data_IF_870012239104
#
_entry.id   IF_870012239104
#
_cell.length_a   1.000
_cell.length_b   1.000
_cell.length_c   1.000
_cell.angle_alpha   90.00
_cell.angle_beta   90.00
_cell.angle_gamma   90.00
#
_symmetry.space_group_name_H-M   'P 1'
#
loop_
_entity.id
_entity.type
_entity.pdbx_description
1 polymer ?
#
# COMPACT_ATOMS: atom_id res chain seq x y z
N UNK A 1 17.93 8.07 14.86
CA UNK A 1 17.91 8.65 14.09
C UNK A 1 18.01 8.00 12.08
N UNK A 2 16.69 7.83 11.89
CA UNK A 2 17.11 6.48 10.62
C UNK A 2 16.46 7.22 9.40
N UNK A 3 16.53 7.20 8.22
CA UNK A 3 16.19 7.27 6.75
C UNK A 3 15.43 5.88 6.61
N UNK A 4 14.06 5.79 6.37
CA UNK A 4 13.10 5.04 5.42
C UNK A 4 13.11 5.34 4.29
N UNK A 5 13.34 4.85 2.81
CA UNK A 5 13.58 4.72 1.92
C UNK A 5 12.31 4.03 1.15
N UNK A 6 10.71 4.57 0.76
CA UNK A 6 10.14 3.88 0.13
C UNK A 6 10.35 3.29 -1.54
N UNK A 7 10.95 2.54 -1.68
CA UNK A 7 11.18 1.76 -3.17
C UNK A 7 10.23 1.71 -3.94
N UNK A 8 9.11 0.56 -3.67
CA UNK A 8 8.05 0.10 -3.77
C UNK A 8 6.58 -0.04 -3.93
N UNK A 9 5.64 0.62 -4.22
CA UNK A 9 4.20 0.04 -3.76
C UNK A 9 3.56 -0.44 -4.85
N UNK A 10 3.13 -2.02 -4.54
CA UNK A 10 2.40 -2.88 -5.71
C UNK A 10 1.00 -2.90 -5.11
N UNK A 11 0.03 -2.14 -6.17
CA UNK A 11 -1.32 -2.58 -5.84
C UNK A 11 -1.69 -3.94 -6.03
N UNK A 12 -2.35 -4.24 -5.32
CA UNK A 12 -2.84 -5.76 -5.27
C UNK A 12 -4.56 -5.67 -5.34
N UNK A 13 -5.48 -4.49 -4.99
CA UNK A 13 -6.67 -4.23 -5.12
C UNK A 13 -6.67 -2.68 -5.16
N UNK A 14 -7.37 -2.08 -6.19
CA UNK A 14 -7.41 -0.72 -6.09
C UNK A 14 -8.62 -0.20 -5.43
N UNK A 15 -8.89 0.75 -5.17
CA UNK A 15 -10.32 1.02 -3.89
C UNK A 15 -11.48 0.90 -4.63
N UNK A 16 -12.58 0.54 -4.45
CA UNK A 16 -13.74 -0.04 -4.58
C UNK A 16 -14.72 0.87 -4.31
N UNK A 17 -14.63 2.00 -4.46
CA UNK A 17 -16.41 2.84 -4.77
C UNK A 17 -17.79 2.52 -4.33
N UNK A 18 -18.00 1.32 -4.34
CA UNK A 18 -19.43 0.77 -4.21
C UNK A 18 -19.32 -0.39 -3.21
N UNK A 19 -20.22 -0.22 -1.95
CA UNK A 19 -20.42 -1.45 -0.66
C UNK A 19 -19.98 -2.85 -1.44
N UNK A 20 -18.55 -2.80 -1.07
CA UNK A 20 -18.15 -4.67 -0.83
C UNK A 20 -17.81 -5.29 0.72
N UNK A 21 -18.48 -4.69 1.26
CA UNK A 21 -18.18 -4.58 2.84
C UNK A 21 -18.45 -6.15 3.11
N UNK A 22 -18.70 -7.00 2.16
CA UNK A 22 -18.70 -8.54 2.36
C UNK A 22 -17.77 -8.96 1.69
N UNK A 23 -16.55 -8.55 0.55
CA UNK A 23 -15.72 -8.72 -0.44
C UNK A 23 -14.72 -8.17 0.10
N UNK A 24 -14.39 -7.01 0.34
CA UNK A 24 -14.01 -6.50 1.58
C UNK A 24 -13.04 -7.27 2.47
N UNK A 25 -14.35 -7.46 3.54
CA UNK A 25 -13.67 -8.55 4.47
C UNK A 25 -13.26 -9.95 4.34
N UNK A 26 -14.08 -10.22 2.86
CA UNK A 26 -13.12 -11.99 2.68
C UNK A 26 -11.59 -11.82 1.88
N UNK A 27 -11.66 -10.34 1.26
CA UNK A 27 -10.24 -10.50 0.87
C UNK A 27 -9.28 -10.09 1.99
N UNK A 28 -9.76 -9.05 3.08
CA UNK A 28 -9.15 -8.73 3.90
C UNK A 28 -8.53 -10.13 4.77
N UNK A 29 -9.20 -11.18 4.83
CA UNK A 29 -9.25 -12.00 6.09
C UNK A 29 -8.34 -12.85 4.79
N UNK A 30 -8.53 -13.30 3.58
CA UNK A 30 -7.52 -13.84 2.71
C UNK A 30 -6.50 -13.60 2.55
N UNK A 31 -6.34 -11.89 2.65
CA UNK A 31 -4.78 -11.67 2.83
C UNK A 31 -4.17 -12.02 4.31
N UNK A 32 -5.05 -11.87 5.56
CA UNK A 32 -4.69 -12.23 6.66
C UNK A 32 -4.43 -13.69 6.95
N UNK A 33 -4.90 -14.38 6.15
CA UNK A 33 -4.47 -15.87 6.86
C UNK A 33 -3.66 -16.29 5.71
N UNK A 34 -3.36 -15.78 4.32
CA UNK A 34 -2.76 -16.88 3.40
C UNK A 34 -1.65 -15.97 2.91
N UNK A 35 -1.13 -14.77 2.94
CA UNK A 35 -0.18 -13.85 2.72
C UNK A 35 0.45 -13.91 4.19
N UNK A 36 2.11 -14.15 4.06
CA UNK A 36 2.81 -13.43 5.05
C UNK A 36 2.90 -11.85 5.18
N UNK A 37 2.73 -11.39 5.83
CA UNK A 37 2.75 -9.95 6.58
C UNK A 37 3.48 -9.23 5.83
N UNK A 38 4.88 -9.94 6.26
CA UNK A 38 6.34 -9.71 5.62
C UNK A 38 6.88 -10.88 4.45
N UNK A 39 7.05 -10.09 3.82
CA UNK A 39 7.77 -10.76 2.62
C UNK A 39 8.91 -11.20 3.34
N UNK A 40 9.69 -12.05 3.22
CA UNK A 40 10.99 -12.68 3.22
C UNK A 40 11.54 -12.07 1.99
N UNK A 41 12.79 -11.98 2.50
CA UNK A 41 14.10 -11.34 0.70
C UNK A 41 13.80 -12.69 0.11
N UNK A 42 13.66 -12.31 -1.31
CA UNK A 42 13.33 -12.93 -2.79
C UNK A 42 12.11 -13.13 -3.15
N UNK A 43 10.93 -13.10 -2.14
CA UNK A 43 9.77 -13.40 -2.88
C UNK A 43 9.25 -11.86 -3.24
N UNK A 44 8.76 -11.67 -4.55
CA UNK A 44 8.14 -10.26 -5.20
C UNK A 44 6.37 -10.27 -4.39
N UNK A 45 6.21 -9.37 -4.14
CA UNK A 45 4.41 -9.06 -4.02
C UNK A 45 3.70 -9.64 -5.10
N UNK A 46 3.91 -9.76 -6.52
CA UNK A 46 3.28 -10.06 -7.47
C UNK A 46 3.46 -11.76 -7.56
N UNK A 47 4.32 -12.21 -7.21
CA UNK A 47 4.83 -13.88 -6.67
C UNK A 47 3.85 -13.94 -5.70
N UNK A 48 3.70 -13.54 -4.57
CA UNK A 48 3.30 -14.14 -3.59
C UNK A 48 1.59 -14.05 -3.81
N UNK A 49 1.02 -13.01 -4.28
CA UNK A 49 -0.46 -12.93 -4.51
C UNK A 49 -0.59 -14.25 -5.57
N UNK A 50 -0.08 -14.22 -6.78
CA UNK A 50 -0.53 -15.24 -7.80
C UNK A 50 -0.50 -16.46 -7.29
N UNK A 51 0.53 -17.15 -6.25
CA UNK A 51 0.42 -18.13 -5.45
C UNK A 51 -0.72 -18.61 -4.90
N UNK A 52 -1.50 -17.86 -4.59
CA UNK A 52 -2.97 -18.01 -3.91
C UNK A 52 -4.21 -18.00 -4.95
N UNK A 53 -4.78 -18.86 -5.53
CA UNK A 53 -5.61 -19.44 -6.34
C UNK A 53 -6.69 -18.31 -6.19
N UNK A 54 -7.36 -18.76 -4.63
CA UNK A 54 -8.47 -18.77 -4.63
C UNK A 54 -8.87 -16.86 -4.59
N UNK A 55 -7.48 -16.49 -3.72
CA UNK A 55 -6.98 -14.72 -3.60
C UNK A 55 -7.20 -13.91 -5.16
N UNK A 56 -6.52 -14.54 -6.04
CA UNK A 56 -6.44 -14.11 -7.71
C UNK A 56 -8.05 -14.39 -8.16
N UNK A 57 -8.76 -15.39 -7.76
CA UNK A 57 -10.47 -15.14 -8.59
C UNK A 57 -10.98 -14.12 -7.53
N UNK A 58 -10.85 -14.05 -6.43
CA UNK A 58 -11.17 -12.89 -5.78
C UNK A 58 -11.36 -11.45 -6.21
N UNK A 59 -10.17 -11.16 -6.99
CA UNK A 59 -9.38 -10.23 -7.28
C UNK A 59 -10.00 -9.72 -8.43
N UNK A 60 -10.27 -11.07 -9.21
CA UNK A 60 -10.46 -11.11 -10.70
C UNK A 60 -12.08 -10.23 -11.29
N UNK A 61 -12.81 -11.06 -9.71
CA UNK A 61 -14.36 -10.83 -9.95
C UNK A 61 -14.50 -8.90 -9.93
N UNK A 62 -13.90 -8.55 -9.33
CA UNK A 62 -13.55 -7.14 -9.16
C UNK A 62 -13.19 -6.01 -9.77
N UNK A 63 -13.53 -5.39 -10.75
CA UNK A 63 -13.23 -4.44 -11.70
C UNK A 63 -13.63 -2.86 -10.77
N UNK A 64 -12.36 -2.30 -10.83
CA UNK A 64 -12.65 -1.08 -10.03
C UNK A 64 -11.84 0.21 -11.17
N UNK A 65 -11.97 1.66 -10.90
CA UNK A 65 -10.89 2.42 -11.15
C UNK A 65 -9.72 2.35 -10.97
N UNK A 66 -8.44 2.73 -11.88
CA UNK A 66 -7.39 3.20 -10.90
C UNK A 66 -7.20 4.42 -10.13
N UNK A 67 -6.87 4.00 -8.99
CA UNK A 67 -6.66 5.02 -7.86
C UNK A 67 -5.58 5.85 -8.07
N UNK A 68 -5.53 7.40 -8.06
CA UNK A 68 -4.66 8.51 -8.00
C UNK A 68 -4.12 8.34 -6.64
N UNK A 69 -3.07 7.54 -6.74
CA UNK A 69 -1.83 7.37 -5.40
C UNK A 69 -1.15 8.44 -5.19
N UNK A 70 -1.33 8.88 -3.84
CA UNK A 70 -0.38 9.91 -3.10
C UNK A 70 0.28 9.36 -1.55
N UNK A 71 1.23 9.75 -1.13
CA UNK A 71 1.83 9.06 -0.37
C UNK A 71 2.46 10.48 1.27
N UNK A 72 1.88 10.07 2.07
CA UNK A 72 2.41 10.89 3.26
C UNK A 72 2.90 9.95 4.25
N UNK A 73 3.37 10.71 5.59
CA UNK A 73 3.72 9.68 6.39
C UNK A 73 3.48 10.39 7.67
N UNK A 74 2.30 11.10 7.50
CA UNK A 74 0.92 10.85 8.52
C UNK A 74 -0.04 9.87 8.51
N UNK A 75 -1.49 10.43 9.04
CA UNK A 75 -2.61 10.00 8.51
C UNK A 75 -3.53 10.97 8.51
N UNK A 76 -3.06 11.97 7.90
CA UNK A 76 -4.00 12.83 7.39
C UNK A 76 -3.94 13.19 5.85
N UNK A 77 -4.98 12.39 5.40
CA UNK A 77 -5.21 12.45 3.30
C UNK A 77 -4.79 13.86 2.98
N UNK A 78 -3.73 14.78 3.36
CA UNK A 78 -3.88 15.73 2.48
C UNK A 78 -3.04 16.29 1.66
N UNK A 79 -3.07 15.96 0.09
CA UNK A 79 -1.88 16.13 -0.73
C UNK A 79 -0.81 17.57 -0.81
N UNK A 80 -1.38 18.44 0.03
CA UNK A 80 -0.33 19.35 0.56
C UNK A 80 0.99 18.76 1.11
N UNK A 81 0.46 17.52 1.99
CA UNK A 81 1.39 16.86 3.28
C UNK A 81 2.08 15.93 1.99
N UNK A 82 1.84 15.42 1.04
CA UNK A 82 2.58 14.64 0.45
C UNK A 82 3.94 14.31 0.15
N UNK A 83 4.88 13.79 0.31
CA UNK A 83 5.70 13.11 0.15
C UNK A 83 6.39 12.43 -1.34
N UNK A 84 5.38 12.21 -2.15
CA UNK A 84 5.13 11.12 -3.59
C UNK A 84 3.96 11.33 -3.99
N UNK A 85 3.78 11.75 -5.04
CA UNK A 85 4.72 11.98 -6.13
C UNK A 85 5.42 13.69 -5.67
N UNK A 86 6.16 14.14 -6.41
CA UNK A 86 6.40 15.75 -5.78
C UNK A 86 5.34 16.69 -6.68
N UNK A 87 5.32 17.97 -6.30
CA UNK A 87 4.77 18.52 -6.50
C UNK A 87 3.01 18.83 -6.32
N UNK A 88 2.90 17.94 -5.49
CA UNK A 88 1.48 17.67 -4.81
C UNK A 88 0.82 16.90 -6.02
N UNK A 89 0.98 16.17 -6.55
CA UNK A 89 0.83 15.57 -7.72
C UNK A 89 0.50 14.07 -7.12
N UNK A 90 -0.27 13.23 -8.01
CA UNK A 90 -1.00 11.68 -7.74
C UNK A 90 -0.01 11.07 -9.16
N UNK A 91 -0.19 9.69 -8.73
CA UNK A 91 -0.04 8.93 -10.26
C UNK A 91 -0.86 7.91 -10.24
N UNK A 92 -1.62 8.07 -11.06
CA UNK A 92 -2.79 6.45 -11.47
C UNK A 92 -1.93 5.21 -11.34
N UNK A 93 -2.51 4.25 -10.57
CA UNK A 93 -1.98 2.23 -10.16
C UNK A 93 -3.34 2.05 -10.04
N UNK A 94 -3.47 0.51 -11.15
CA UNK A 94 -4.24 -0.47 -10.94
C UNK A 94 -3.58 -1.35 -10.78
N UNK A 95 -4.04 -2.65 -9.88
CA UNK A 95 -3.95 -4.09 -9.81
C UNK A 95 -2.94 -4.08 -10.57
N UNK A 96 -1.96 -5.06 -9.69
CA UNK A 96 -1.39 -5.95 -10.54
C UNK A 96 -0.07 -4.97 -10.84
N UNK A 97 -0.21 -3.54 -11.07
CA UNK A 97 1.51 -2.32 -10.77
C UNK A 97 1.82 -2.16 -10.17
N UNK A 98 2.82 -1.94 -10.32
CA UNK A 98 4.54 -0.99 -9.71
C UNK A 98 4.22 0.12 -9.77
N UNK A 99 4.49 0.88 -9.04
CA UNK A 99 5.40 2.02 -8.42
C UNK A 99 6.84 2.16 -7.89
N UNK A 100 7.71 2.87 -7.77
CA UNK A 100 9.05 3.24 -7.58
C UNK A 100 8.97 4.52 -7.29
N UNK A 101 8.41 4.36 -5.95
CA UNK A 101 8.53 6.28 -5.47
C UNK A 101 10.19 6.57 -5.05
N UNK A 102 10.83 5.99 -4.85
CA UNK A 102 12.19 6.22 -3.89
C UNK A 102 12.38 7.54 -3.19
N UNK A 103 11.20 7.36 -2.43
CA UNK A 103 11.30 8.50 -1.41
C UNK A 103 12.22 8.46 -0.38
N UNK A 104 12.45 9.10 0.16
CA UNK A 104 13.29 9.16 1.74
C UNK A 104 12.54 10.20 2.67
N UNK A 105 12.67 9.59 3.99
CA UNK A 105 11.72 10.65 5.07
C UNK A 105 13.16 10.02 6.30
N UNK A 106 13.33 11.01 6.98
CA UNK A 106 13.90 10.98 8.05
C UNK A 106 13.43 10.60 9.38
N UNK A 107 13.57 10.00 10.06
CA UNK A 107 12.57 9.42 11.61
C UNK A 107 13.01 9.16 13.01
N UNK A 108 12.04 9.06 13.90
CA UNK A 108 12.71 8.69 15.03
C UNK A 108 11.69 7.69 16.12
N UNK A 109 12.12 6.47 16.08
CA UNK A 109 11.68 5.25 16.69
C UNK A 109 10.76 4.63 15.27
N UNK A 110 9.43 5.09 14.86
CA UNK A 110 8.44 4.92 13.82
C UNK A 110 8.09 5.83 13.22
N UNK A 111 7.51 5.82 11.69
CA UNK A 111 7.21 6.63 10.81
C UNK A 111 5.87 5.75 9.76
N UNK A 112 4.99 6.56 9.82
CA UNK A 112 3.90 5.56 9.25
C UNK A 112 4.40 6.33 7.60
N UNK A 113 3.77 4.85 6.69
CA UNK A 113 3.76 5.40 4.99
C UNK A 113 1.88 4.81 5.10
N UNK A 114 1.49 5.94 5.00
CA UNK A 114 0.05 5.64 4.41
C UNK A 114 -0.49 6.59 2.72
N UNK A 115 -0.57 5.44 1.68
CA UNK A 115 -0.99 5.46 0.51
C UNK A 115 -2.66 6.29 0.25
N UNK A 116 -2.67 7.32 -0.21
CA UNK A 116 -4.47 7.93 -0.19
C UNK A 116 -4.81 7.91 -1.66
N UNK A 117 -5.98 7.75 -2.08
CA UNK A 117 -6.35 8.30 -3.14
C UNK A 117 -6.62 9.63 -3.48
N UNK A 118 -6.67 10.61 -4.49
CA UNK A 118 -7.27 11.63 -4.57
C UNK A 118 -8.65 11.62 -5.15
N UNK A 119 -9.50 12.24 -3.95
CA UNK A 119 -10.70 12.32 -4.73
C UNK A 119 -11.43 13.50 -4.48
N UNK A 120 -12.34 14.28 -5.44
CA UNK A 120 -12.83 15.83 -5.12
C UNK A 120 -13.93 15.26 -3.97
N UNK A 121 -14.25 14.37 -3.85
CA UNK A 121 -14.67 14.42 -2.43
C UNK A 121 -14.04 14.23 -0.76
N UNK A 122 -12.77 14.23 -1.21
CA UNK A 122 -11.81 13.97 -0.16
C UNK A 122 -11.16 12.94 -0.45
N UNK A 123 -9.80 13.01 0.18
CA UNK A 123 -8.76 11.79 -0.11
C UNK A 123 -9.16 10.67 1.30
N UNK A 124 -8.81 9.53 -0.45
CA UNK A 124 -9.44 8.03 0.75
C UNK A 124 -8.27 7.31 1.13
N UNK A 125 -8.02 6.68 2.33
CA UNK A 125 -7.08 6.03 2.44
C UNK A 125 -6.96 4.53 2.13
N UNK A 126 -6.01 4.32 1.19
CA UNK A 126 -5.81 3.21 0.70
C UNK A 126 -5.26 2.23 1.51
N UNK A 127 -4.12 2.41 1.83
CA UNK A 127 -3.32 2.06 3.05
C UNK A 127 -2.50 1.93 3.49
N UNK A 128 -2.10 1.55 4.81
CA UNK A 128 -1.09 2.13 5.84
C UNK A 128 -0.41 1.41 6.74
N UNK A 129 1.23 1.37 6.61
CA UNK A 129 2.15 0.72 7.04
C UNK A 129 3.10 1.02 7.85
N UNK A 130 3.60 0.84 9.08
CA UNK A 130 4.64 1.34 9.53
C UNK A 130 5.95 0.86 9.34
N UNK A 131 6.78 1.81 9.47
CA UNK A 131 8.56 1.51 9.54
C UNK A 131 8.81 1.55 11.11
N UNK A 132 9.66 0.75 11.29
CA UNK A 132 10.69 0.77 12.57
C UNK A 132 12.22 1.22 12.93
N UNK A 133 12.58 2.05 13.52
CA UNK A 133 14.22 2.33 13.50
C UNK A 133 14.74 0.77 14.00
N UNK A 134 13.85 0.05 14.25
CA UNK A 134 14.10 -1.69 14.68
C UNK A 134 14.77 -2.19 13.74
N UNK A 135 14.47 -2.15 12.51
CA UNK A 135 13.79 -2.87 10.64
C UNK A 135 15.59 -2.31 10.53
N UNK A 136 16.43 -1.37 11.01
CA UNK A 136 17.92 -0.50 10.19
C UNK A 136 18.76 -2.28 9.64
N UNK A 137 18.83 -1.37 8.53
CA UNK A 137 20.04 -2.83 7.51
C UNK A 137 19.04 -3.57 6.72
N UNK A 138 17.83 -3.73 6.97
CA UNK A 138 17.06 -4.55 5.99
C UNK A 138 16.13 -4.33 5.26
N UNK A 139 15.41 -4.92 4.01
CA UNK A 139 14.44 -4.29 3.22
C UNK A 139 12.92 -5.10 3.92
N UNK A 140 12.31 -4.32 4.07
CA UNK A 140 10.86 -4.73 4.58
C UNK A 140 10.06 -4.29 3.53
N UNK A 141 9.24 -6.09 3.70
CA UNK A 141 8.17 -5.75 2.58
C UNK A 141 6.29 -5.92 3.29
N UNK A 142 5.78 -4.79 3.32
CA UNK A 142 4.63 -4.68 4.53
C UNK A 142 3.04 -4.87 3.85
N UNK A 143 2.23 -5.94 3.94
CA UNK A 143 1.03 -5.42 3.93
C UNK A 143 -0.29 -4.71 4.17
N UNK A 144 -0.87 -3.57 3.40
CA UNK A 144 -1.50 -2.44 4.21
C UNK A 144 -2.73 -2.62 3.58
N UNK A 145 -4.07 -2.57 4.30
CA UNK A 145 -4.99 -3.06 3.67
C UNK A 145 -6.27 -1.62 4.30
N UNK A 146 -6.84 -1.40 3.39
CA UNK A 146 -8.48 0.02 4.16
C UNK A 146 -9.63 -1.23 4.11
N UNK A 147 -9.99 -1.33 5.61
CA UNK A 147 -11.40 -1.69 5.39
C UNK A 147 -12.45 -0.96 4.68
N UNK A 148 -12.47 0.55 4.62
CA UNK A 148 -13.30 0.95 4.08
C UNK A 148 -13.22 1.43 2.80
N UNK A 149 -12.09 1.28 2.46
CA UNK A 149 -11.78 1.10 0.84
C UNK A 149 -11.97 -0.36 0.33
N UNK A 150 -11.73 -0.93 0.88
CA UNK A 150 -11.69 -2.54 0.45
C UNK A 150 -9.94 -2.71 -0.70
N UNK A 151 -9.16 -1.36 -0.60
CA UNK A 151 -7.99 -1.71 -1.17
C UNK A 151 -7.27 -2.26 -0.20
N UNK A 152 -5.84 -3.10 -1.68
CA UNK A 152 -4.80 -3.87 -0.80
C UNK A 152 -3.60 -3.32 -1.41
N UNK A 153 -2.50 -3.47 -0.32
CA UNK A 153 -1.33 -2.67 -1.32
C UNK A 153 0.06 -3.24 -0.98
N UNK A 154 1.07 -3.76 -1.35
CA UNK A 154 2.28 -3.79 -0.38
C UNK A 154 3.33 -2.60 -0.67
N UNK A 155 3.95 -2.52 0.34
CA UNK A 155 4.40 -1.14 0.50
C UNK A 155 6.31 -1.75 0.76
N UNK A 156 7.28 -1.95 -0.19
CA UNK A 156 8.43 -2.17 0.21
C UNK A 156 9.35 -0.66 0.18
N UNK A 157 10.09 -1.11 1.16
CA UNK A 157 10.99 0.09 2.04
C UNK A 157 12.33 -0.74 2.21
N UNK A 158 13.35 0.28 2.58
CA UNK A 158 14.42 0.24 3.55
C UNK A 158 14.74 1.21 4.02
N UNK A 159 15.28 0.72 5.60
CA UNK A 159 15.73 1.45 6.87
C UNK A 159 17.06 1.95 6.80
N UNK A 160 17.92 2.77 7.03
CA UNK A 160 19.35 3.06 7.33
C UNK A 160 19.68 4.14 8.31
#
# INVERSE_FOLDING_TARGET
MATVTITRVYCVKEASGTDLDSLGSVIGDAFRSTLPRELSDGISPGDAVESIADLVVAIDEVSASPDDLFITTDTDGDIDNSIWPPDKDTQEIQRRQLLTPNVSVEFTDAVNISLWDEDTSGNDLLASVQAFETEMGTVQTKFGYSEVEGSAYYVTYRVE
#
